data_IF_007780092550
#
_entry.id   IF_007780092550
#
_cell.length_a   1.000
_cell.length_b   1.000
_cell.length_c   1.000
_cell.angle_alpha   90.00
_cell.angle_beta   90.00
_cell.angle_gamma   90.00
#
_symmetry.space_group_name_H-M   'P 1'
#
loop_
_entity.id
_entity.type
_entity.pdbx_description
1 polymer ?
#
# COMPACT_ATOMS: atom_id res chain seq x y z
N UNK A 1 -16.29 33.31 -5.60
CA UNK A 1 -16.47 32.08 -7.12
C UNK A 1 -16.27 30.89 -6.65
N UNK A 2 -16.85 29.88 -6.22
CA UNK A 2 -16.79 28.44 -6.50
C UNK A 2 -15.82 27.78 -7.77
N UNK A 3 -15.00 27.51 -7.39
CA UNK A 3 -13.99 26.72 -8.26
C UNK A 3 -14.90 25.41 -7.83
N UNK A 4 -15.53 24.41 -8.94
CA UNK A 4 -16.41 23.37 -8.58
C UNK A 4 -14.91 22.11 -9.04
N UNK A 5 -14.18 22.21 -7.91
CA UNK A 5 -13.20 20.75 -8.08
C UNK A 5 -13.70 19.49 -8.06
N UNK A 6 -13.76 19.63 -9.99
CA UNK A 6 -14.28 18.19 -10.49
C UNK A 6 -13.75 17.24 -10.05
N UNK A 7 -13.58 16.19 -9.35
CA UNK A 7 -12.74 15.04 -8.92
C UNK A 7 -13.00 14.06 -10.06
N UNK A 8 -11.36 14.00 -10.37
CA UNK A 8 -11.19 12.87 -11.19
C UNK A 8 -11.53 11.45 -10.68
N UNK A 9 -11.91 10.53 -11.28
CA UNK A 9 -11.58 8.67 -10.77
C UNK A 9 -10.96 8.16 -12.03
N UNK A 10 -10.11 7.10 -11.96
CA UNK A 10 -9.62 6.21 -12.36
C UNK A 10 -9.61 5.12 -11.95
N UNK A 11 -9.89 3.74 -12.51
CA UNK A 11 -9.71 2.28 -11.93
C UNK A 11 -9.63 0.95 -12.88
N UNK A 12 -8.15 0.58 -11.72
CA UNK A 12 -7.81 -0.71 -12.84
C UNK A 12 -7.11 -2.09 -12.18
N UNK A 13 -6.74 -2.43 -12.80
CA UNK A 13 -5.58 -3.46 -11.99
C UNK A 13 -4.32 -4.10 -12.85
N UNK A 14 -3.40 -4.37 -12.12
CA UNK A 14 -1.90 -4.74 -12.80
C UNK A 14 -2.15 -6.38 -11.78
N UNK A 15 -1.50 -7.51 -12.82
CA UNK A 15 -1.06 -8.99 -12.47
C UNK A 15 0.57 -8.56 -11.29
N UNK A 16 -0.40 -9.19 -10.11
CA UNK A 16 0.54 -8.96 -8.84
C UNK A 16 -0.02 -9.93 -8.55
N UNK A 17 0.27 -11.30 -8.45
CA UNK A 17 -0.11 -12.83 -7.54
C UNK A 17 0.21 -12.27 -5.92
N UNK A 18 -0.05 -13.37 -5.55
CA UNK A 18 -0.45 -13.03 -3.52
C UNK A 18 1.15 -13.52 -3.42
N UNK A 19 1.93 -14.36 -3.90
CA UNK A 19 3.57 -13.94 -3.45
C UNK A 19 4.39 -13.28 -3.71
N UNK A 20 3.72 -12.23 -4.47
CA UNK A 20 4.60 -10.91 -5.01
C UNK A 20 3.95 -9.67 -3.94
N UNK A 21 2.99 -9.37 -3.58
CA UNK A 21 2.31 -8.68 -2.34
C UNK A 21 1.07 -9.15 -1.79
N UNK A 22 1.38 -9.02 -0.39
CA UNK A 22 0.18 -9.02 0.41
C UNK A 22 -0.04 -7.54 1.04
N UNK A 23 -1.55 -7.03 0.46
CA UNK A 23 -1.56 -5.71 1.17
C UNK A 23 -1.55 -5.64 3.03
N UNK A 24 -2.32 -6.45 3.78
CA UNK A 24 -2.47 -6.61 4.60
C UNK A 24 -0.97 -6.32 5.34
N UNK A 25 0.12 -7.22 4.93
CA UNK A 25 1.04 -7.14 5.79
C UNK A 25 1.87 -6.24 5.47
N UNK A 26 1.78 -5.98 3.82
CA UNK A 26 2.60 -4.67 3.52
C UNK A 26 2.32 -3.33 4.47
N UNK A 27 1.02 -2.97 4.15
CA UNK A 27 0.50 -1.49 4.69
C UNK A 27 -0.11 -1.48 6.02
N UNK A 28 -0.70 -2.66 6.84
CA UNK A 28 -0.76 -2.43 8.42
C UNK A 28 0.64 -3.11 8.75
N UNK A 29 1.53 -3.01 8.48
CA UNK A 29 2.76 -4.00 8.85
C UNK A 29 3.98 -2.72 9.60
N UNK A 30 3.18 -1.43 9.97
CA UNK A 30 4.26 -0.36 10.30
C UNK A 30 4.56 0.43 9.77
N UNK A 31 5.09 0.01 8.60
CA UNK A 31 5.47 1.30 7.38
C UNK A 31 5.06 2.19 7.03
N UNK A 32 3.55 2.51 6.87
CA UNK A 32 3.13 3.58 6.29
C UNK A 32 1.62 3.42 7.48
N UNK A 33 1.40 4.71 8.17
CA UNK A 33 0.12 5.05 8.92
C UNK A 33 -1.00 5.44 7.53
N UNK A 34 -0.65 5.57 7.32
CA UNK A 34 -1.98 6.28 6.14
C UNK A 34 -2.57 5.64 5.35
N UNK A 35 -2.77 4.39 5.44
CA UNK A 35 -3.68 3.02 4.81
C UNK A 35 -4.94 2.58 6.12
N UNK A 36 -5.91 2.69 5.75
CA UNK A 36 -7.40 1.85 6.86
C UNK A 36 -7.53 1.10 5.73
N UNK A 37 -7.70 -0.27 6.75
CA UNK A 37 -8.60 -1.11 6.21
C UNK A 37 -10.00 -0.70 5.94
N UNK A 38 -10.83 -0.75 5.30
CA UNK A 38 -12.42 -0.53 5.08
C UNK A 38 -13.04 -2.21 5.49
N UNK A 39 -13.55 -1.64 6.53
CA UNK A 39 -14.42 -3.04 7.16
C UNK A 39 -16.16 -2.90 6.27
N UNK A 40 -15.88 -3.93 5.54
CA UNK A 40 -17.16 -4.05 4.44
C UNK A 40 -18.26 -4.99 5.28
N UNK A 41 -19.11 -4.39 5.60
CA UNK A 41 -20.72 -5.20 6.27
C UNK A 41 -21.10 -6.09 5.44
N UNK A 42 -20.26 -6.47 3.94
CA UNK A 42 -20.49 -7.77 3.19
C UNK A 42 -19.10 -8.67 3.54
N UNK A 43 -19.70 -10.03 3.46
CA UNK A 43 -18.40 -11.02 3.68
C UNK A 43 -18.02 -11.01 1.86
N UNK A 44 -18.51 -10.13 1.03
CA UNK A 44 -18.40 -10.65 -0.64
C UNK A 44 -17.00 -10.17 -1.43
N UNK A 45 -16.65 -9.04 -0.40
CA UNK A 45 -15.29 -7.89 -1.50
C UNK A 45 -14.30 -8.16 -0.01
N UNK A 46 -13.07 -8.96 -0.80
CA UNK A 46 -12.11 -8.84 -0.01
C UNK A 46 -11.84 -7.85 0.65
N UNK A 47 -10.51 -8.03 1.70
CA UNK A 47 -10.00 -6.65 2.43
C UNK A 47 -9.27 -5.73 1.22
N UNK A 48 -10.22 -4.67 1.60
CA UNK A 48 -10.17 -3.36 0.94
C UNK A 48 -9.35 -2.11 1.41
N UNK A 49 -8.39 -1.75 0.86
CA UNK A 49 -7.50 -0.72 1.78
C UNK A 49 -7.74 0.76 1.34
N UNK A 50 -7.88 1.87 1.98
CA UNK A 50 -8.44 2.80 1.73
C UNK A 50 -7.53 3.58 2.08
N UNK A 51 -6.15 4.86 1.26
CA UNK A 51 -5.12 5.72 1.51
C UNK A 51 -4.71 6.61 0.87
N UNK A 52 -3.75 7.11 1.36
CA UNK A 52 -2.91 8.41 0.50
C UNK A 52 -1.64 7.89 0.48
N UNK A 53 -1.14 8.44 -0.98
CA UNK A 53 0.02 8.43 -1.51
C UNK A 53 0.02 9.18 -2.95
N UNK A 54 1.21 10.36 -2.96
CA UNK A 54 1.69 10.91 -4.10
C UNK A 54 0.20 11.77 -4.52
N UNK A 55 -0.33 12.56 -3.29
CA UNK A 55 -1.58 13.44 -3.18
C UNK A 55 -2.83 12.67 -3.60
N UNK A 56 -2.71 11.50 -3.96
CA UNK A 56 -3.90 10.72 -4.43
C UNK A 56 -4.77 9.94 -3.45
N UNK A 57 -5.82 10.13 -3.14
CA UNK A 57 -7.03 8.87 -2.41
C UNK A 57 -6.73 7.40 -3.50
N UNK A 58 -6.32 6.33 -2.87
CA UNK A 58 -6.49 5.41 -3.38
C UNK A 58 -7.02 4.21 -2.73
N UNK A 59 -8.18 3.54 -3.40
CA UNK A 59 -8.62 2.18 -2.97
C UNK A 59 -7.82 0.59 -3.62
N UNK A 60 -7.80 0.15 -2.91
CA UNK A 60 -6.62 -0.84 -3.00
C UNK A 60 -7.62 -2.55 -2.71
N UNK A 61 -7.18 -3.58 -3.25
CA UNK A 61 -7.93 -4.65 -2.87
C UNK A 61 -6.91 -5.43 -3.59
N UNK A 62 -6.80 -7.07 -3.47
CA UNK A 62 -6.34 -8.71 -4.39
C UNK A 62 -7.04 -9.42 -4.53
N UNK A 63 -7.13 -10.12 -5.74
CA UNK A 63 -7.57 -11.43 -5.80
C UNK A 63 -6.38 -12.25 -5.98
N UNK A 64 -6.06 -13.38 -6.41
CA UNK A 64 -4.87 -14.46 -6.07
C UNK A 64 -3.87 -13.83 -7.34
N UNK A 65 -4.42 -13.04 -8.10
CA UNK A 65 -3.68 -12.78 -9.12
C UNK A 65 -3.58 -11.61 -9.43
N UNK A 66 -4.03 -10.68 -9.05
CA UNK A 66 -4.43 -8.80 -9.92
C UNK A 66 -4.48 -8.36 -8.40
N UNK A 67 -4.19 -7.05 -8.51
CA UNK A 67 -4.02 -6.35 -7.47
C UNK A 67 -4.80 -5.31 -8.33
N UNK A 68 -5.87 -4.97 -7.35
CA UNK A 68 -6.97 -4.38 -8.32
C UNK A 68 -6.81 -2.63 -7.63
N UNK A 69 -6.95 -1.42 -8.47
CA UNK A 69 -6.93 -0.32 -7.73
C UNK A 69 -8.06 0.52 -8.28
N UNK A 70 -8.23 1.95 -7.43
CA UNK A 70 -9.33 3.00 -7.58
C UNK A 70 -8.52 4.22 -6.87
N UNK A 71 -8.18 5.18 -8.38
CA UNK A 71 -7.92 6.32 -7.49
C UNK A 71 -8.76 7.38 -7.95
N UNK A 72 -8.57 8.96 -6.80
CA UNK A 72 -9.13 10.26 -6.74
C UNK A 72 -7.99 10.59 -6.86
N UNK A 73 -8.63 11.90 -7.71
CA UNK A 73 -7.58 12.77 -8.27
C UNK A 73 -8.37 14.40 -8.95
N UNK A 74 -7.14 15.28 -8.54
CA UNK A 74 -7.62 16.89 -8.53
C UNK A 74 -8.09 16.79 -10.10
N UNK A 75 -6.53 15.81 -10.65
CA UNK A 75 -6.31 16.28 -12.47
C UNK A 75 -6.65 14.82 -13.22
N UNK A 76 -6.99 15.13 -14.38
CA UNK A 76 -7.01 13.84 -14.66
C UNK A 76 -5.63 13.04 -15.03
N UNK A 77 -5.90 10.99 -14.43
CA UNK A 77 -5.01 10.96 -14.84
C UNK A 77 -4.72 9.78 -15.85
N UNK A 78 -4.00 9.02 -16.54
CA UNK A 78 -3.64 8.29 -17.60
C UNK A 78 -3.41 7.02 -16.51
N UNK A 79 -4.10 5.85 -17.42
CA UNK A 79 -3.23 4.77 -16.69
C UNK A 79 -2.23 4.10 -16.56
N UNK A 80 -1.13 4.38 -17.71
CA UNK A 80 -0.08 4.00 -17.78
C UNK A 80 1.04 4.53 -16.68
N UNK A 81 0.41 5.77 -16.01
CA UNK A 81 1.19 7.23 -14.99
C UNK A 81 0.51 5.90 -13.81
N UNK A 82 -0.63 5.81 -13.50
CA UNK A 82 -1.15 5.12 -12.18
C UNK A 82 -0.52 3.79 -12.16
N UNK A 83 -0.36 2.80 -12.77
CA UNK A 83 0.37 1.74 -12.85
C UNK A 83 1.74 1.55 -12.66
N UNK A 84 2.56 2.90 -12.96
CA UNK A 84 3.82 3.04 -12.71
C UNK A 84 4.14 3.57 -11.24
N UNK A 85 2.91 5.13 -10.78
CA UNK A 85 3.25 4.82 -9.38
C UNK A 85 2.62 3.60 -8.42
N UNK A 86 1.90 2.80 -9.00
CA UNK A 86 1.83 1.57 -8.06
C UNK A 86 2.60 0.87 -7.87
N UNK A 87 3.96 0.66 -8.75
CA UNK A 87 4.81 -0.31 -9.13
C UNK A 87 5.94 0.41 -8.19
N UNK A 88 5.87 1.23 -8.19
CA UNK A 88 7.15 2.26 -7.61
C UNK A 88 7.29 2.17 -6.23
N UNK A 89 5.95 2.90 -5.92
CA UNK A 89 5.33 2.74 -4.53
C UNK A 89 5.43 1.34 -3.46
N UNK A 90 4.82 0.56 -4.53
CA UNK A 90 5.56 -1.38 -3.83
C UNK A 90 6.63 -1.80 -4.60
N UNK A 91 7.28 -1.36 -5.13
CA UNK A 91 8.96 -1.80 -5.85
C UNK A 91 8.43 -3.10 -6.42
N UNK A 92 7.53 -2.96 -7.15
CA UNK A 92 7.26 -4.28 -8.12
C UNK A 92 8.22 -4.59 -9.39
N UNK A 93 9.06 -4.00 -9.38
CA UNK A 93 10.31 -3.79 -10.16
C UNK A 93 11.55 -5.36 -9.60
N UNK A 94 11.42 -5.65 -8.26
CA UNK A 94 11.66 -6.23 -7.38
C UNK A 94 11.31 -7.60 -7.39
N UNK A 95 12.07 -9.19 -7.88
CA UNK A 95 11.63 -10.28 -7.89
C UNK A 95 11.27 -10.62 -5.92
N UNK A 96 10.44 -10.85 -5.73
CA UNK A 96 9.93 -10.94 -3.51
C UNK A 96 10.69 -12.45 -3.96
N UNK A 97 9.88 -13.53 -5.01
CA UNK A 97 10.10 -14.59 -4.23
C UNK A 97 11.38 -15.20 -4.78
N UNK A 98 12.50 -14.62 -6.03
CA UNK A 98 13.96 -15.20 -5.96
C UNK A 98 14.40 -14.40 -4.60
N UNK A 99 14.36 -13.45 -4.05
CA UNK A 99 14.72 -12.85 -2.50
C UNK A 99 14.64 -13.39 -1.08
N UNK A 100 13.74 -14.06 -1.69
CA UNK A 100 12.81 -14.88 -0.62
C UNK A 100 13.28 -16.19 -0.51
N UNK A 101 13.99 -16.92 -1.46
CA UNK A 101 14.58 -18.23 -1.97
C UNK A 101 16.09 -17.50 -1.17
N UNK A 102 16.71 -16.73 -1.81
CA UNK A 102 17.81 -16.10 -1.54
C UNK A 102 18.10 -16.47 -0.02
N UNK A 103 17.50 -15.18 0.74
CA UNK A 103 17.49 -14.85 2.10
C UNK A 103 17.06 -16.70 2.59
N UNK A 104 16.38 -17.74 2.29
CA UNK A 104 16.45 -19.03 3.04
C UNK A 104 17.20 -19.83 2.93
N UNK A 105 18.17 -19.64 1.66
CA UNK A 105 19.77 -19.76 1.37
C UNK A 105 20.24 -19.73 2.44
N UNK A 106 20.12 -18.69 2.94
CA UNK A 106 21.59 -17.95 3.52
C UNK A 106 21.28 -17.89 5.24
N UNK A 107 19.83 -18.09 5.73
CA UNK A 107 19.56 -17.71 6.78
C UNK A 107 17.86 -19.34 7.12
N UNK A 108 18.58 -20.04 7.96
CA UNK A 108 17.64 -21.36 8.42
C UNK A 108 16.61 -20.56 9.49
N UNK A 109 16.84 -19.55 9.73
CA UNK A 109 15.32 -19.12 10.54
C UNK A 109 14.87 -18.69 10.06
N UNK A 110 15.01 -17.63 9.09
CA UNK A 110 14.22 -17.03 7.95
C UNK A 110 13.45 -18.22 7.25
N UNK A 111 14.05 -19.07 6.61
CA UNK A 111 13.30 -19.89 5.77
C UNK A 111 12.47 -20.53 6.03
N UNK A 112 12.48 -20.89 7.64
CA UNK A 112 11.88 -21.91 8.97
C UNK A 112 10.36 -20.39 8.90
N UNK A 113 9.66 -19.55 9.03
CA UNK A 113 9.41 -18.42 9.41
C UNK A 113 8.51 -17.70 8.23
N UNK A 114 9.40 -17.73 7.19
CA UNK A 114 9.11 -16.92 5.62
C UNK A 114 7.29 -17.28 5.09
N UNK A 115 7.66 -18.77 5.29
CA UNK A 115 6.15 -19.18 4.72
C UNK A 115 4.72 -18.68 4.97
N UNK A 116 4.75 -18.04 6.60
CA UNK A 116 4.08 -17.54 7.21
C UNK A 116 3.99 -15.99 6.75
N UNK A 117 4.57 -15.83 5.75
CA UNK A 117 4.55 -14.23 5.92
C UNK A 117 4.86 -14.10 4.63
N UNK A 118 4.22 -14.58 3.46
CA UNK A 118 4.72 -14.07 2.20
C UNK A 118 3.80 -12.80 1.66
N UNK A 119 4.60 -12.10 0.35
CA UNK A 119 4.19 -11.11 -0.31
C UNK A 119 4.47 -9.59 0.86
N UNK A 120 5.24 -9.43 1.58
CA UNK A 120 5.63 -8.30 2.27
C UNK A 120 6.56 -7.67 1.62
N UNK A 121 6.36 -6.11 1.22
CA UNK A 121 7.65 -5.46 0.59
C UNK A 121 7.19 -4.26 1.33
N UNK A 122 8.49 -3.56 1.23
CA UNK A 122 8.86 -2.38 1.82
C UNK A 122 8.44 -1.21 0.46
N UNK A 123 7.87 -0.81 1.13
CA UNK A 123 7.20 0.43 0.68
C UNK A 123 8.50 1.81 0.19
N UNK A 124 7.91 2.41 -0.91
CA UNK A 124 9.04 3.16 -1.44
C UNK A 124 7.93 4.81 -1.32
N UNK A 125 8.39 5.08 0.12
CA UNK A 125 7.41 6.37 0.69
C UNK A 125 8.00 7.91 0.26
N UNK A 126 7.49 8.97 0.29
CA UNK A 126 7.89 9.86 -0.02
C UNK A 126 8.58 10.20 1.26
N UNK A 127 10.21 10.29 1.22
CA UNK A 127 10.65 10.86 1.95
C UNK A 127 10.38 12.08 3.47
N UNK A 128 10.09 13.14 2.42
CA UNK A 128 9.00 13.90 3.46
C UNK A 128 8.41 13.80 4.33
N UNK A 129 7.05 13.36 4.31
CA UNK A 129 5.79 12.70 4.39
C UNK A 129 5.81 11.35 5.65
N UNK A 130 7.30 10.45 5.24
CA UNK A 130 7.80 9.83 6.08
C UNK A 130 8.47 10.01 7.79
N UNK A 131 9.61 11.23 7.23
CA UNK A 131 10.10 12.12 8.55
C UNK A 131 9.09 12.23 9.37
N UNK A 132 7.99 13.06 8.70
CA UNK A 132 7.14 13.94 9.43
C UNK A 132 5.96 13.35 10.38
N UNK A 133 5.61 12.34 9.47
CA UNK A 133 5.01 10.66 10.41
C UNK A 133 5.38 10.03 11.14
N UNK A 134 7.17 9.64 11.19
CA UNK A 134 7.65 9.18 12.36
C UNK A 134 8.31 10.39 13.34
N UNK A 135 8.27 11.43 13.28
CA UNK A 135 8.34 12.56 14.15
C UNK A 135 7.08 12.72 14.90
N UNK A 136 6.47 12.67 14.25
CA UNK A 136 4.97 12.63 15.09
C UNK A 136 5.02 11.46 15.71
N UNK A 137 5.66 10.26 15.22
CA UNK A 137 5.33 8.93 16.03
C UNK A 137 6.29 8.74 16.92
N UNK A 138 7.10 9.92 17.48
CA UNK A 138 8.54 9.53 18.51
C UNK A 138 7.73 10.20 19.92
N UNK A 139 6.84 10.23 19.79
CA UNK A 139 5.90 10.25 21.43
C UNK A 139 4.65 9.71 21.90
N UNK A 140 4.18 8.78 21.06
CA UNK A 140 3.21 7.75 21.39
C UNK A 140 2.31 6.77 20.40
N UNK A 141 1.49 5.73 20.90
CA UNK A 141 1.46 4.74 20.47
C UNK A 141 0.67 4.74 19.10
N UNK A 142 0.36 3.51 18.60
CA UNK A 142 -0.07 3.67 16.82
C UNK A 142 -1.30 4.00 17.00
N UNK A 143 -2.60 3.81 17.71
CA UNK A 143 -3.52 4.41 17.66
C UNK A 143 -3.93 6.03 17.88
N UNK A 144 -3.00 6.37 18.22
CA UNK A 144 -2.26 8.23 18.05
C UNK A 144 -2.15 8.73 16.94
N UNK A 145 -1.24 7.67 16.42
CA UNK A 145 -0.55 8.58 15.07
C UNK A 145 -1.69 8.36 13.93
N UNK A 146 -2.68 7.36 13.72
CA UNK A 146 -3.47 8.04 12.79
C UNK A 146 -4.09 8.72 13.01
N UNK A 147 -4.80 9.09 14.37
CA UNK A 147 -5.40 10.30 14.86
C UNK A 147 -5.18 11.76 14.17
N UNK A 148 -3.59 11.73 14.46
CA UNK A 148 -2.75 13.14 13.72
C UNK A 148 -2.70 13.54 12.61
N UNK A 149 -2.16 12.22 12.15
CA UNK A 149 -2.29 11.94 10.12
C UNK A 149 -3.39 12.35 9.78
N UNK A 150 -4.60 11.93 9.86
CA UNK A 150 -5.71 12.91 9.37
C UNK A 150 -6.51 13.82 9.66
N UNK A 151 -5.45 14.62 10.66
CA UNK A 151 -6.09 15.82 10.72
C UNK A 151 -5.13 16.98 10.07
N UNK A 152 -4.22 16.50 9.55
CA UNK A 152 -3.25 16.98 8.66
C UNK A 152 -3.79 17.31 7.08
#
# INVERSE_FOLDING_TARGET
MSLGNTVHHLSGKILCPAIELSLTLTLLGGQSFRWKQLTSDEKKLGNRFQGVFKEHVWTLWADPSYLHYQVYSQHKLNANSVETMLKEYFRLDQNLPELYAEWSNRDAFFRRTCGEFVGIRMLNQDLTENIFSFLCSSNNNIARISGMIDKM
#
